data_IF_425569926185
#
_entry.id   IF_425569926185
#
_cell.length_a   1.000
_cell.length_b   1.000
_cell.length_c   1.000
_cell.angle_alpha   90.00
_cell.angle_beta   90.00
_cell.angle_gamma   90.00
#
_symmetry.space_group_name_H-M   'P 1'
#
loop_
_entity.id
_entity.type
_entity.pdbx_description
1 polymer ?
#
# COMPACT_ATOMS: atom_id res chain seq x y z
N UNK A 1 -21.19 7.16 -14.25
CA UNK A 1 -20.50 7.02 -13.13
C UNK A 1 -19.83 5.91 -13.26
N UNK A 2 -19.35 5.51 -12.18
CA UNK A 2 -18.15 4.07 -12.23
C UNK A 2 -19.33 3.24 -12.13
N UNK A 3 -20.65 3.17 -11.41
CA UNK A 3 -22.37 3.05 -11.30
C UNK A 3 -22.21 2.66 -12.15
N UNK A 4 -22.46 3.52 -13.64
CA UNK A 4 -23.04 3.20 -14.96
C UNK A 4 -22.65 2.31 -15.40
N UNK A 5 -21.19 2.02 -15.55
CA UNK A 5 -20.71 0.78 -16.40
C UNK A 5 -21.26 -0.60 -16.80
N UNK A 6 -21.77 -0.32 -18.06
CA UNK A 6 -23.02 -1.80 -18.91
C UNK A 6 -21.54 -2.80 -18.75
N UNK A 7 -20.17 -2.35 -18.84
CA UNK A 7 -19.22 -3.48 -19.29
C UNK A 7 -18.43 -3.47 -17.51
N UNK A 8 -18.36 -4.59 -17.15
CA UNK A 8 -17.76 -5.12 -15.55
C UNK A 8 -16.46 -4.88 -15.65
N UNK A 9 -15.81 -5.46 -16.98
CA UNK A 9 -14.31 -5.36 -17.08
C UNK A 9 -13.63 -3.96 -17.28
N UNK A 10 -14.37 -3.47 -17.81
CA UNK A 10 -13.67 -1.89 -17.73
C UNK A 10 -13.98 -1.29 -16.78
N UNK A 11 -15.36 -1.29 -15.99
CA UNK A 11 -15.52 -1.16 -14.66
C UNK A 11 -14.69 -1.16 -13.78
N UNK A 12 -13.74 -2.35 -13.58
CA UNK A 12 -12.96 -3.07 -12.80
C UNK A 12 -11.75 -2.24 -13.01
N UNK A 13 -11.14 -2.19 -14.07
CA UNK A 13 -10.02 -1.75 -14.41
C UNK A 13 -9.85 0.01 -14.25
N UNK A 14 -11.04 1.07 -14.44
CA UNK A 14 -11.28 1.63 -14.30
C UNK A 14 -11.42 2.29 -12.60
N UNK A 15 -11.80 1.26 -12.11
CA UNK A 15 -11.54 1.60 -10.30
C UNK A 15 -10.27 1.61 -9.75
N UNK A 16 -9.88 0.14 -10.57
CA UNK A 16 -8.33 -0.04 -9.59
C UNK A 16 -7.39 0.91 -10.38
N UNK A 17 -7.51 1.73 -11.50
CA UNK A 17 -7.09 2.93 -11.87
C UNK A 17 -6.76 3.63 -11.02
N UNK A 18 -8.06 4.43 -11.40
CA UNK A 18 -8.52 5.47 -10.48
C UNK A 18 -7.66 5.57 -8.82
N UNK A 19 -8.32 4.12 -8.03
CA UNK A 19 -7.79 3.88 -6.72
C UNK A 19 -6.57 4.22 -6.66
N UNK A 20 -5.64 3.41 -7.59
CA UNK A 20 -4.04 3.51 -7.77
C UNK A 20 -3.89 5.08 -7.82
N UNK A 21 -4.65 6.01 -8.58
CA UNK A 21 -3.88 7.25 -8.83
C UNK A 21 -4.44 8.29 -7.59
N UNK A 22 -5.35 8.08 -6.93
CA UNK A 22 -5.75 8.95 -6.00
C UNK A 22 -4.85 7.97 -4.58
N UNK A 23 -4.58 6.91 -4.49
CA UNK A 23 -3.19 6.56 -3.30
C UNK A 23 -2.30 6.88 -3.38
N UNK A 24 -1.64 6.84 -4.61
CA UNK A 24 -0.27 7.29 -5.02
C UNK A 24 -0.33 9.13 -4.93
N UNK A 25 -1.15 9.95 -4.83
CA UNK A 25 -1.13 11.57 -4.64
C UNK A 25 -0.87 11.25 -3.24
N UNK A 26 -1.66 10.64 -2.73
CA UNK A 26 -1.42 10.85 -0.96
C UNK A 26 -0.55 10.53 -0.11
N UNK A 27 0.21 9.76 -0.92
CA UNK A 27 1.38 8.75 -0.41
C UNK A 27 2.21 9.95 -0.56
N UNK A 28 2.36 10.25 -1.81
CA UNK A 28 3.47 11.33 -3.00
C UNK A 28 3.57 12.69 -1.71
N UNK A 29 2.46 13.01 -1.11
CA UNK A 29 2.41 13.90 -0.59
C UNK A 29 2.72 14.05 0.77
N UNK A 30 2.27 12.84 1.46
CA UNK A 30 2.65 12.77 2.71
C UNK A 30 4.26 12.90 3.06
N UNK A 31 4.76 11.53 1.68
CA UNK A 31 5.82 11.36 1.77
C UNK A 31 7.20 12.81 1.28
N UNK A 32 6.64 13.30 0.98
CA UNK A 32 7.18 14.82 0.62
C UNK A 32 6.96 15.96 2.08
N UNK A 33 6.38 15.86 2.62
CA UNK A 33 5.84 16.35 3.81
C UNK A 33 6.82 15.93 5.14
N UNK A 34 6.86 14.87 5.10
CA UNK A 34 7.87 14.24 6.31
C UNK A 34 9.16 13.42 5.52
N UNK A 35 9.72 14.01 4.65
CA UNK A 35 10.98 13.49 3.95
C UNK A 35 10.80 11.78 3.67
N UNK A 36 10.39 11.25 3.33
CA UNK A 36 9.83 9.99 3.51
C UNK A 36 10.31 9.17 2.31
N UNK A 37 11.40 8.51 2.04
CA UNK A 37 11.83 7.58 0.59
C UNK A 37 11.31 6.48 0.42
N UNK A 38 10.75 5.59 1.87
CA UNK A 38 10.30 3.91 2.04
C UNK A 38 9.10 3.66 2.54
N UNK A 39 8.32 3.32 1.51
CA UNK A 39 7.00 2.92 1.92
C UNK A 39 7.14 1.48 1.67
N UNK A 40 5.67 0.95 3.28
CA UNK A 40 5.38 -0.31 3.27
C UNK A 40 3.66 -0.45 2.61
N UNK A 41 3.71 -1.25 2.04
CA UNK A 41 2.15 -1.41 1.20
C UNK A 41 1.99 -3.05 2.04
N UNK A 42 1.17 -2.80 3.09
CA UNK A 42 0.43 -4.08 4.01
C UNK A 42 -0.95 -3.89 3.92
N UNK A 43 -1.35 -5.06 4.33
CA UNK A 43 -2.92 -5.10 4.79
C UNK A 43 -3.51 -6.20 3.43
N UNK A 44 -4.57 -6.75 3.60
CA UNK A 44 -5.00 -8.01 2.98
C UNK A 44 -5.82 -7.58 1.30
N UNK A 45 -5.73 -5.95 1.23
CA UNK A 45 -5.80 -5.29 -0.38
C UNK A 45 -4.85 -5.83 -1.11
N UNK A 46 -3.98 -5.88 -0.66
CA UNK A 46 -2.58 -5.67 -1.99
C UNK A 46 -1.67 -7.28 -2.26
N UNK A 47 -3.31 -8.10 -1.89
CA UNK A 47 -3.20 -9.58 -2.41
C UNK A 47 -3.70 -9.22 -4.22
N UNK A 48 -3.90 -8.17 -4.10
CA UNK A 48 -4.30 -7.63 -5.33
C UNK A 48 -3.26 -7.34 -6.44
N UNK A 49 -2.88 -8.06 -6.81
CA UNK A 49 -1.88 -7.71 -8.01
C UNK A 49 -1.95 -6.93 -8.89
N UNK A 50 -3.32 -6.51 -9.41
CA UNK A 50 -3.25 -5.56 -10.25
C UNK A 50 -3.16 -4.01 -9.49
N UNK A 51 -3.80 -3.92 -8.25
CA UNK A 51 -3.60 -2.79 -7.46
C UNK A 51 -2.44 -2.69 -7.04
N UNK A 52 -1.34 -3.90 -6.59
CA UNK A 52 -0.10 -3.99 -6.07
C UNK A 52 0.78 -3.11 -6.79
N UNK A 53 0.97 -3.71 -8.55
CA UNK A 53 1.64 -3.09 -9.43
C UNK A 53 1.26 -1.33 -9.80
N UNK A 54 -0.05 -1.26 -9.73
CA UNK A 54 -0.21 -0.09 -10.40
C UNK A 54 0.29 1.21 -8.96
N UNK A 55 -0.20 0.72 -7.91
CA UNK A 55 0.46 1.81 -7.46
C UNK A 55 1.90 1.96 -7.18
N UNK A 56 2.72 0.67 -7.47
CA UNK A 56 4.34 0.53 -7.07
C UNK A 56 4.90 1.12 -8.53
N UNK A 57 4.31 1.02 -9.33
CA UNK A 57 4.61 1.98 -10.62
C UNK A 57 4.61 3.00 -10.52
N UNK A 58 3.57 3.63 -9.92
CA UNK A 58 3.27 4.75 -9.75
C UNK A 58 4.83 5.85 -8.91
N UNK A 59 4.05 5.01 -7.49
CA UNK A 59 5.17 5.83 -6.31
C UNK A 59 6.76 5.11 -6.92
N UNK A 60 7.72 4.06 -7.48
CA UNK A 60 8.96 4.47 -7.85
C UNK A 60 8.92 5.56 -9.04
N UNK A 61 8.22 6.17 -10.10
CA UNK A 61 8.19 7.34 -10.42
C UNK A 61 8.63 8.35 -10.13
N UNK A 62 7.87 8.48 -8.96
CA UNK A 62 7.83 9.72 -7.64
C UNK A 62 9.43 9.30 -7.07
N UNK A 63 10.35 8.64 -7.19
CA UNK A 63 11.32 8.41 -6.67
C UNK A 63 10.91 7.55 -4.95
N UNK A 64 9.93 6.95 -4.41
CA UNK A 64 9.75 6.27 -3.72
C UNK A 64 10.23 4.62 -3.73
N UNK A 65 10.44 4.10 -2.54
CA UNK A 65 10.90 2.96 -2.61
C UNK A 65 10.03 1.98 -1.83
N UNK A 66 9.34 1.06 -2.76
CA UNK A 66 7.92 0.25 -2.14
C UNK A 66 8.70 -1.10 -1.46
N UNK A 67 8.38 -1.46 -0.11
CA UNK A 67 8.49 -2.30 0.65
C UNK A 67 7.49 -3.17 0.37
N UNK A 68 7.00 -4.36 -0.19
CA UNK A 68 6.45 -5.52 -0.01
C UNK A 68 6.83 -6.68 0.85
N UNK A 69 5.35 -7.23 1.74
CA UNK A 69 5.50 -9.12 2.63
C UNK A 69 6.01 -9.75 1.82
N UNK A 70 7.14 -10.31 2.35
CA UNK A 70 7.95 -11.40 1.42
C UNK A 70 7.57 -12.87 2.03
N UNK A 71 7.85 -12.50 3.41
CA UNK A 71 7.71 -14.17 4.30
C UNK A 71 6.78 -14.25 4.50
N UNK A 72 5.88 -13.26 4.83
CA UNK A 72 4.25 -13.49 5.39
C UNK A 72 3.63 -12.92 4.21
N UNK A 73 2.44 -13.36 4.54
CA UNK A 73 1.64 -12.75 3.73
C UNK A 73 0.87 -11.52 4.35
N UNK A 74 0.36 -10.40 3.42
CA UNK A 74 0.47 -8.85 4.10
C UNK A 74 -1.11 -8.92 4.93
N UNK A 75 -1.49 -10.25 5.34
CA UNK A 75 -2.85 -10.14 6.00
C UNK A 75 -2.98 -10.18 7.14
N UNK A 76 -3.80 -10.43 8.29
CA UNK A 76 -4.22 -10.65 9.37
C UNK A 76 -2.99 -11.98 10.49
N UNK A 77 -2.78 -12.63 9.20
CA UNK A 77 -1.72 -14.37 9.68
C UNK A 77 -0.51 -13.32 10.47
N UNK A 78 -0.37 -12.05 9.64
CA UNK A 78 0.98 -11.14 10.25
C UNK A 78 0.80 -9.84 11.40
N UNK A 79 -0.70 -9.76 11.91
CA UNK A 79 -0.55 -8.71 12.64
C UNK A 79 -0.27 -9.03 14.08
N UNK A 80 -0.53 -10.52 14.36
CA UNK A 80 0.43 -10.70 15.69
C UNK A 80 1.84 -10.45 15.98
N UNK A 81 2.60 -10.78 14.42
CA UNK A 81 4.27 -10.37 14.36
C UNK A 81 4.46 -9.01 14.39
N UNK A 82 3.84 -8.21 13.91
CA UNK A 82 3.92 -6.78 13.70
C UNK A 82 3.27 -6.29 15.00
N UNK A 83 2.21 -6.99 15.89
CA UNK A 83 2.37 -6.25 17.44
C UNK A 83 3.74 -6.47 18.22
N UNK A 84 4.35 -7.82 18.33
CA UNK A 84 4.85 -8.28 18.88
C UNK A 84 6.62 -7.66 18.65
N UNK A 85 6.65 -7.17 17.58
CA UNK A 85 7.61 -6.11 16.83
C UNK A 85 7.43 -5.07 17.68
N UNK A 86 6.23 -4.16 17.46
CA UNK A 86 6.22 -2.64 18.10
C UNK A 86 6.59 -3.52 19.81
N UNK A 87 5.92 -4.18 20.87
CA UNK A 87 5.99 -4.15 21.77
C UNK A 87 7.90 -4.49 22.77
N UNK A 88 8.62 -5.17 21.77
CA UNK A 88 9.87 -5.34 21.56
C UNK A 88 10.49 -4.20 21.79
N UNK A 89 9.73 -3.09 20.63
CA UNK A 89 10.48 -1.67 20.34
C UNK A 89 10.49 -0.76 21.50
N UNK A 90 9.54 -1.17 22.31
CA UNK A 90 9.04 0.06 22.92
C UNK A 90 9.56 -0.39 24.19
N UNK A 91 9.82 -1.80 24.64
CA UNK A 91 10.74 -2.66 25.82
C UNK A 91 11.80 -2.01 25.28
N UNK A 92 12.39 -2.09 24.42
CA UNK A 92 13.94 -1.67 23.92
C UNK A 92 14.40 0.38 23.90
N UNK A 93 13.30 0.91 23.97
CA UNK A 93 13.11 1.90 24.24
C UNK A 93 12.95 2.77 25.56
N UNK A 94 13.29 2.10 26.51
CA UNK A 94 13.33 2.06 27.97
C UNK A 94 11.96 2.78 28.68
N UNK A 95 10.57 2.27 27.96
CA UNK A 95 9.37 2.86 28.78
C UNK A 95 9.09 1.47 29.20
#
# INVERSE_FOLDING_TARGET
MLSDCRDASYGAALFHATLAAGLAEWVERAAGEYNIAYIALGGGCFHNDILLRALSDRLAKHGLQVLTAQQMQPNDSAISLGQAWVALQTIKQGK
#
